data_IF_278817688225
#
_entry.id   IF_278817688225
#
_cell.length_a   1.000
_cell.length_b   1.000
_cell.length_c   1.000
_cell.angle_alpha   90.00
_cell.angle_beta   90.00
_cell.angle_gamma   90.00
#
_symmetry.space_group_name_H-M   'P 1'
#
loop_
_entity.id
_entity.type
_entity.pdbx_description
1 polymer ?
#
# COMPACT_ATOMS: atom_id res chain seq x y z
N UNK A 1 -13.66 -8.72 0.77
CA UNK A 1 -12.48 -9.44 0.28
C UNK A 1 -12.72 -10.82 0.49
N UNK A 2 -13.03 -11.48 0.53
CA UNK A 2 -13.38 -13.33 0.63
C UNK A 2 -14.00 -13.62 -0.91
N UNK A 3 -14.75 -13.02 -1.20
CA UNK A 3 -15.25 -12.84 -2.64
C UNK A 3 -14.98 -12.66 -3.63
N UNK A 4 -14.14 -11.68 -3.31
CA UNK A 4 -12.94 -11.21 -4.64
C UNK A 4 -11.82 -11.80 -4.78
N UNK A 5 -11.69 -12.85 -3.69
CA UNK A 5 -10.51 -13.36 -3.33
C UNK A 5 -10.31 -14.38 -4.55
N UNK A 6 -11.87 -15.37 -3.77
CA UNK A 6 -12.80 -16.35 -4.57
C UNK A 6 -13.04 -16.04 -6.02
N UNK A 7 -12.89 -15.34 -6.77
CA UNK A 7 -12.76 -15.02 -8.36
C UNK A 7 -11.50 -14.86 -8.98
N UNK A 8 -10.56 -14.16 -8.12
CA UNK A 8 -9.04 -14.24 -8.34
C UNK A 8 -8.65 -15.70 -8.23
N UNK A 9 -8.93 -16.37 -7.37
CA UNK A 9 -8.88 -17.88 -7.39
C UNK A 9 -8.92 -18.67 -8.55
N UNK A 10 -10.19 -18.36 -9.25
CA UNK A 10 -11.02 -19.04 -10.04
C UNK A 10 -10.04 -18.49 -11.46
N UNK A 11 -9.94 -16.93 -11.72
CA UNK A 11 -9.05 -16.54 -12.75
C UNK A 11 -7.78 -16.46 -12.82
N UNK A 12 -6.81 -17.35 -12.00
CA UNK A 12 -5.37 -17.73 -11.54
C UNK A 12 -5.04 -18.68 -12.40
N UNK A 13 -6.49 -19.70 -12.42
CA UNK A 13 -6.31 -20.86 -13.71
C UNK A 13 -5.82 -20.36 -15.32
N UNK A 14 -6.32 -19.57 -16.05
CA UNK A 14 -6.27 -18.91 -17.15
C UNK A 14 -5.25 -17.69 -17.65
N UNK A 15 -5.16 -17.20 -16.26
CA UNK A 15 -4.08 -15.65 -16.33
C UNK A 15 -3.27 -15.66 -15.49
N UNK A 16 -1.70 -15.38 -15.66
CA UNK A 16 -0.81 -14.55 -14.51
C UNK A 16 -1.42 -13.65 -13.83
N UNK A 17 -1.50 -13.46 -12.64
CA UNK A 17 -2.19 -12.48 -11.78
C UNK A 17 -0.97 -11.47 -11.23
N UNK A 18 -1.11 -10.56 -10.81
CA UNK A 18 -0.71 -9.42 -10.12
C UNK A 18 -1.39 -8.61 -9.44
N UNK A 19 -1.53 -8.50 -8.15
CA UNK A 19 -2.36 -8.14 -7.33
C UNK A 19 -1.92 -6.49 -6.86
N UNK A 20 -2.56 -5.57 -6.87
CA UNK A 20 -1.75 -4.35 -6.33
C UNK A 20 -3.00 -4.06 -5.68
N UNK A 21 -2.77 -2.96 -4.59
CA UNK A 21 -4.02 -2.29 -3.20
C UNK A 21 -3.60 -0.84 -3.02
N UNK A 22 -4.52 0.05 -2.74
CA UNK A 22 -4.41 1.12 -1.87
C UNK A 22 -4.35 0.60 -0.20
N UNK A 23 -4.12 1.61 0.28
CA UNK A 23 -3.87 1.11 1.70
C UNK A 23 -3.83 2.71 2.42
N UNK A 24 -4.53 3.63 2.16
CA UNK A 24 -4.89 5.14 2.60
C UNK A 24 -5.35 5.08 3.87
N UNK A 25 -6.64 4.22 4.26
CA UNK A 25 -6.94 4.20 5.28
C UNK A 25 -6.29 3.40 6.50
N UNK A 26 -5.19 2.53 5.77
CA UNK A 26 -4.74 1.79 7.25
C UNK A 26 -3.39 3.10 7.11
N UNK A 27 -2.67 3.47 6.28
CA UNK A 27 -1.71 4.36 6.72
C UNK A 27 -2.60 5.69 7.94
N UNK A 28 -3.74 5.68 7.45
CA UNK A 28 -4.01 6.94 8.56
C UNK A 28 -4.38 6.60 9.70
N UNK A 29 -5.44 5.04 9.81
CA UNK A 29 -5.15 4.86 11.35
C UNK A 29 -3.73 4.38 12.02
N UNK A 30 -2.65 4.00 11.21
CA UNK A 30 -1.30 3.61 11.77
C UNK A 30 -0.68 4.73 12.03
N UNK A 31 -0.98 6.09 11.64
CA UNK A 31 -0.69 7.72 11.94
C UNK A 31 -1.34 8.25 13.40
N UNK A 32 -2.34 8.22 13.27
CA UNK A 32 -3.22 8.40 14.28
C UNK A 32 -2.50 7.41 15.60
N UNK A 33 -2.27 6.12 15.82
CA UNK A 33 -1.57 5.56 16.69
C UNK A 33 -0.22 6.12 17.00
N UNK A 34 0.57 6.29 16.32
CA UNK A 34 1.50 7.16 16.10
C UNK A 34 1.39 8.51 16.96
N UNK A 35 0.56 9.17 16.81
CA UNK A 35 -0.07 11.07 17.20
C UNK A 35 -0.58 10.23 19.14
N UNK A 36 -1.64 9.01 18.53
CA UNK A 36 -1.48 9.39 20.12
C UNK A 36 -0.94 8.70 21.38
N UNK A 37 0.51 8.68 21.48
CA UNK A 37 1.48 7.99 22.20
C UNK A 37 2.97 8.65 22.06
N UNK A 38 3.32 9.52 22.93
CA UNK A 38 4.57 9.63 22.73
C UNK A 38 6.18 8.70 23.45
N UNK A 39 5.55 7.43 23.92
CA UNK A 39 6.20 6.79 24.99
C UNK A 39 7.59 5.99 24.31
N UNK A 40 6.83 6.31 22.67
CA UNK A 40 7.85 5.54 21.52
C UNK A 40 8.24 6.41 20.58
N UNK A 41 9.21 6.01 19.66
CA UNK A 41 9.63 7.33 19.11
C UNK A 41 8.80 6.78 17.69
N UNK A 42 8.29 7.92 16.85
CA UNK A 42 7.03 7.87 15.79
C UNK A 42 8.01 7.42 14.91
N UNK A 43 7.23 6.39 13.99
CA UNK A 43 7.19 5.92 12.47
C UNK A 43 7.74 6.57 11.69
N UNK A 44 8.62 7.10 10.64
CA UNK A 44 8.43 7.85 9.40
C UNK A 44 7.41 7.05 8.58
N UNK A 45 6.98 7.80 7.97
CA UNK A 45 5.85 7.37 6.60
C UNK A 45 6.36 6.29 5.59
N UNK A 46 7.38 6.03 5.37
CA UNK A 46 8.07 4.91 4.35
C UNK A 46 7.62 3.46 5.58
N UNK A 47 7.84 3.56 6.89
CA UNK A 47 7.76 2.55 7.43
C UNK A 47 6.78 2.03 7.25
N UNK A 48 5.20 3.00 7.95
CA UNK A 48 4.12 2.71 7.85
C UNK A 48 3.86 2.75 6.74
N UNK A 49 4.53 3.22 5.81
CA UNK A 49 3.34 1.84 4.12
C UNK A 49 4.23 0.17 4.11
N UNK A 50 5.48 0.62 4.26
CA UNK A 50 6.08 -1.10 4.77
C UNK A 50 5.31 -1.87 5.26
N UNK A 51 4.43 -1.32 6.36
CA UNK A 51 3.86 -2.03 7.18
C UNK A 51 2.67 -2.35 6.85
N UNK A 52 1.82 -1.19 6.12
CA UNK A 52 0.87 -1.25 5.62
C UNK A 52 0.73 -2.59 4.01
N UNK A 53 1.64 -2.12 3.53
CA UNK A 53 2.26 -3.38 2.52
C UNK A 53 1.65 -4.90 2.94
N UNK A 54 2.70 -5.31 4.17
CA UNK A 54 2.69 -6.17 4.58
C UNK A 54 1.53 -6.58 5.19
N UNK A 55 0.75 -6.10 6.46
CA UNK A 55 -0.87 -6.13 6.46
C UNK A 55 -1.97 -6.23 5.85
N UNK A 56 -1.68 -5.91 4.76
CA UNK A 56 -2.69 -5.89 3.36
C UNK A 56 -2.26 -7.51 2.62
N UNK A 57 -1.13 -7.23 1.91
CA UNK A 57 -0.53 -8.38 1.47
C UNK A 57 -1.10 -9.57 2.56
N UNK A 58 -1.02 -9.92 3.90
CA UNK A 58 -0.83 -10.68 4.97
C UNK A 58 -2.84 -10.69 4.63
N UNK A 59 -3.26 -9.65 4.73
CA UNK A 59 -5.16 -10.10 4.41
C UNK A 59 -5.20 -10.72 2.82
N UNK A 60 -4.51 -10.48 2.42
CA UNK A 60 -4.63 -10.75 0.73
C UNK A 60 -4.61 -12.21 0.44
N UNK A 61 -3.59 -12.75 1.47
CA UNK A 61 -2.38 -13.99 1.07
C UNK A 61 -3.96 -15.33 1.71
N UNK A 62 -4.34 -14.88 2.82
CA UNK A 62 -5.16 -15.98 3.88
C UNK A 62 -6.54 -15.89 3.54
N UNK A 63 -6.69 -14.66 2.95
CA UNK A 63 -8.05 -15.03 2.07
C UNK A 63 -8.19 -15.43 0.59
N UNK A 64 -6.86 -15.27 0.09
CA UNK A 64 -6.35 -16.72 -1.06
C UNK A 64 -6.24 -17.96 -0.74
N UNK A 65 -5.81 -17.92 0.43
CA UNK A 65 -5.46 -19.74 1.08
C UNK A 65 -7.12 -20.20 0.76
N UNK A 66 -8.03 -19.77 2.01
CA UNK A 66 -9.14 -20.28 2.30
C UNK A 66 -9.53 -20.07 0.87
N UNK A 67 -9.75 -19.47 0.06
CA UNK A 67 -10.32 -19.61 -1.41
C UNK A 67 -10.18 -20.48 -2.15
N UNK A 68 -8.94 -21.26 -2.27
CA UNK A 68 -8.10 -22.23 -2.97
C UNK A 68 -8.63 -23.53 -1.84
N UNK A 69 -8.12 -23.68 -0.80
CA UNK A 69 -9.07 -24.54 -0.15
C UNK A 69 -10.34 -24.72 -0.24
N UNK A 70 -11.47 -24.02 -0.66
CA UNK A 70 -12.64 -24.06 -0.62
C UNK A 70 -12.85 -24.28 -1.76
N UNK A 71 -12.09 -24.57 -2.40
CA UNK A 71 -11.82 -24.95 -4.25
C UNK A 71 -11.46 -26.29 -4.62
N UNK A 72 -10.95 -26.87 -3.35
CA UNK A 72 -9.77 -27.68 -3.61
C UNK A 72 -8.62 -28.33 -4.04
N UNK A 73 -8.10 -26.86 -3.97
CA UNK A 73 -6.90 -26.71 -4.89
C UNK A 73 -5.78 -26.28 -4.28
N UNK A 74 -5.32 -26.73 -2.79
CA UNK A 74 -4.54 -26.16 -1.68
C UNK A 74 -3.32 -26.20 -2.31
N UNK A 75 -3.06 -27.15 -3.14
CA UNK A 75 -1.32 -27.76 -2.70
C UNK A 75 -0.85 -26.88 -4.20
N UNK A 76 -1.66 -26.40 -5.37
CA UNK A 76 -1.38 -26.04 -6.98
C UNK A 76 -1.14 -24.92 -7.08
N UNK A 77 -1.37 -23.19 -6.53
CA UNK A 77 -1.42 -22.35 -6.79
C UNK A 77 -0.07 -21.62 -5.77
N UNK A 78 0.62 -20.91 -5.96
CA UNK A 78 1.70 -20.32 -5.08
C UNK A 78 1.28 -19.31 -5.32
N UNK A 79 1.35 -17.86 -3.90
CA UNK A 79 1.06 -16.59 -3.83
C UNK A 79 2.28 -16.28 -2.99
N UNK A 80 2.67 -14.36 -3.10
CA UNK A 80 3.74 -14.06 -2.62
C UNK A 80 3.46 -12.28 -2.50
N UNK A 81 3.32 -11.56 -0.88
CA UNK A 81 3.35 -10.79 -1.09
C UNK A 81 4.90 -9.95 -0.88
N UNK A 82 4.99 -8.93 -1.89
CA UNK A 82 6.62 -8.33 -1.73
C UNK A 82 6.29 -6.77 -1.28
N UNK A 83 7.33 -6.53 -0.60
CA UNK A 83 7.43 -4.86 0.32
C UNK A 83 8.02 -4.76 -1.35
N UNK A 84 7.73 -3.52 -2.05
CA UNK A 84 7.90 -2.81 -2.68
C UNK A 84 8.39 -1.72 -2.73
N UNK A 85 9.29 -1.09 -3.55
CA UNK A 85 10.10 0.68 -3.84
C UNK A 85 9.78 1.14 -4.72
N UNK A 86 9.92 2.12 -4.88
CA UNK A 86 9.58 2.58 -6.72
C UNK A 86 10.23 4.09 -6.39
N UNK A 87 10.99 3.95 -7.77
CA UNK A 87 12.19 5.03 -7.80
C UNK A 87 11.21 6.27 -8.48
N UNK A 88 11.69 7.12 -7.92
CA UNK A 88 11.21 8.33 -7.94
C UNK A 88 12.36 9.64 -8.63
N UNK A 89 11.79 10.58 -9.08
CA UNK A 89 12.78 11.96 -9.41
C UNK A 89 12.49 12.99 -7.91
N UNK A 90 13.99 12.86 -7.23
CA UNK A 90 14.56 13.60 -6.74
C UNK A 90 13.24 15.10 -6.65
N UNK A 91 13.63 15.83 -7.54
CA UNK A 91 13.08 17.18 -8.20
C UNK A 91 11.54 16.81 -8.57
N UNK A 92 11.34 15.89 -8.33
CA UNK A 92 9.39 16.11 -8.42
C UNK A 92 8.61 16.96 -8.16
N UNK A 93 7.99 17.67 -9.22
CA UNK A 93 6.95 18.88 -8.55
C UNK A 93 6.01 18.02 -7.37
N UNK A 94 5.80 17.42 -7.24
CA UNK A 94 4.95 16.27 -6.06
C UNK A 94 5.77 16.66 -4.95
N UNK A 95 6.46 17.01 -4.73
CA UNK A 95 7.62 17.08 -3.76
C UNK A 95 7.05 18.32 -3.19
N UNK A 96 7.00 19.23 -3.47
CA UNK A 96 6.99 20.94 -3.45
C UNK A 96 5.10 20.98 -3.44
N UNK A 97 4.29 20.41 -3.56
CA UNK A 97 2.81 20.49 -4.30
C UNK A 97 2.23 19.12 -3.86
N UNK A 98 2.40 18.97 -2.22
CA UNK A 98 1.53 17.29 -1.60
C UNK A 98 0.06 17.85 -1.91
N UNK A 99 -0.22 16.69 -2.73
CA UNK A 99 -1.76 16.70 -3.57
C UNK A 99 -2.65 15.28 -2.58
N UNK A 100 -1.35 14.05 -2.33
CA UNK A 100 -1.90 12.86 -2.07
C UNK A 100 -2.52 12.41 -0.73
N UNK A 101 -4.12 12.34 -0.16
CA UNK A 101 -4.45 13.11 0.85
C UNK A 101 -4.50 11.50 1.80
N UNK A 102 -4.15 11.28 3.05
CA UNK A 102 -4.13 10.49 3.92
C UNK A 102 -4.49 10.77 5.71
N UNK A 103 -4.29 9.87 5.90
CA UNK A 103 -5.24 10.31 7.19
C UNK A 103 -6.97 10.19 7.66
N UNK A 104 -7.04 10.88 8.81
CA UNK A 104 -8.54 11.35 8.82
C UNK A 104 -8.46 12.97 9.02
N UNK A 105 -10.14 13.13 8.50
CA UNK A 105 -10.25 14.27 8.38
C UNK A 105 -10.21 15.66 9.72
N UNK A 106 -10.03 16.30 9.64
CA UNK A 106 -9.90 17.47 10.57
C UNK A 106 -10.89 18.63 10.45
N UNK A 107 -11.21 18.82 11.52
CA UNK A 107 -12.85 20.10 11.83
C UNK A 107 -11.22 21.05 11.69
N UNK A 108 -11.64 22.46 11.50
CA UNK A 108 -10.79 23.58 11.97
C UNK A 108 -9.88 24.17 13.48
N UNK A 109 -10.88 23.59 13.89
CA UNK A 109 -10.53 23.70 15.78
C UNK A 109 -9.17 22.47 15.79
N UNK A 110 -9.76 21.45 15.32
CA UNK A 110 -8.55 20.36 15.56
C UNK A 110 -7.21 20.16 14.71
N UNK A 111 -7.49 20.98 13.27
CA UNK A 111 -6.27 21.67 12.87
C UNK A 111 -5.54 22.72 13.53
N UNK A 112 -5.97 23.30 14.44
CA UNK A 112 -5.15 24.52 14.69
C UNK A 112 -3.57 23.80 15.58
N UNK A 113 -2.46 24.29 15.20
CA UNK A 113 -1.17 23.80 15.88
C UNK A 113 -0.94 22.22 15.16
N UNK A 114 -1.31 21.64 13.68
CA UNK A 114 -0.69 20.83 13.58
C UNK A 114 0.37 21.23 12.68
N UNK A 115 1.43 20.56 12.23
CA UNK A 115 2.48 21.19 11.84
C UNK A 115 2.55 20.53 10.28
N UNK A 116 1.55 19.76 9.48
CA UNK A 116 1.76 19.33 8.04
C UNK A 116 0.40 20.13 7.17
N UNK A 117 0.78 19.84 5.95
CA UNK A 117 -0.22 20.68 5.14
C UNK A 117 -1.56 19.97 5.12
N UNK A 118 -2.19 20.74 5.03
CA UNK A 118 -3.62 20.55 4.77
C UNK A 118 -4.41 20.80 3.90
N UNK A 119 -5.57 19.91 3.36
CA UNK A 119 -6.20 20.67 2.04
C UNK A 119 -7.52 20.49 2.51
N UNK A 120 -8.43 21.30 2.01
CA UNK A 120 -9.87 21.22 2.40
C UNK A 120 -10.47 20.51 1.50
N UNK A 121 -11.59 19.55 1.87
CA UNK A 121 -12.37 18.47 1.01
C UNK A 121 -13.73 18.81 1.92
N UNK A 122 -14.98 17.94 0.93
CA UNK A 122 -16.24 18.03 1.24
C UNK A 122 -15.97 18.02 2.40
N UNK A 123 -15.60 16.78 3.33
CA UNK A 123 -15.52 16.16 4.59
C UNK A 123 -15.04 16.80 5.51
N UNK A 124 -14.14 18.07 5.44
CA UNK A 124 -13.43 18.73 6.31
C UNK A 124 -12.06 18.74 6.03
N UNK A 125 -10.75 19.17 6.69
CA UNK A 125 -9.39 19.28 6.60
C UNK A 125 -8.71 18.08 6.62
N UNK A 126 -8.23 17.71 5.51
CA UNK A 126 -7.36 16.41 5.30
C UNK A 126 -5.88 16.89 5.55
N UNK A 127 -4.73 16.22 5.74
CA UNK A 127 -3.48 16.02 5.58
C UNK A 127 -3.26 15.46 4.36
N UNK A 128 -1.79 15.90 3.41
CA UNK A 128 -1.56 15.69 1.94
C UNK A 128 -0.57 15.72 2.24
N UNK A 129 0.20 14.55 1.71
CA UNK A 129 1.81 14.05 1.31
C UNK A 129 1.96 14.35 0.14
N UNK A 130 3.34 14.10 -0.38
CA UNK A 130 4.14 14.08 -1.65
C UNK A 130 3.64 12.83 -2.39
N UNK A 131 3.46 12.95 -3.56
CA UNK A 131 2.84 11.97 -4.35
C UNK A 131 3.91 12.30 -5.90
N UNK A 132 4.87 12.01 -5.75
CA UNK A 132 5.98 11.91 -7.21
C UNK A 132 5.21 11.04 -7.77
N UNK A 133 5.67 11.34 -9.19
CA UNK A 133 5.58 9.65 -10.11
C UNK A 133 6.55 9.34 -10.43
N UNK A 134 5.92 7.68 -10.17
CA UNK A 134 7.03 6.63 -10.40
C UNK A 134 7.65 6.14 -11.42
N UNK A 135 8.62 5.93 -11.46
CA UNK A 135 9.84 5.94 -12.78
C UNK A 135 10.38 4.34 -12.73
N UNK A 136 10.13 3.57 -12.20
CA UNK A 136 10.69 2.78 -11.88
C UNK A 136 10.03 1.96 -11.05
N UNK A 137 9.73 0.22 -10.81
CA UNK A 137 9.70 -0.82 -9.52
C UNK A 137 11.20 -1.35 -9.30
N UNK A 138 11.68 -1.30 -8.10
CA UNK A 138 13.18 -1.71 -7.88
C UNK A 138 13.13 -3.09 -8.42
N UNK A 139 11.97 -3.62 -7.77
CA UNK A 139 12.02 -5.67 -7.60
C UNK A 139 11.39 -5.79 -9.19
N UNK A 140 11.23 -5.19 -10.21
CA UNK A 140 10.60 -6.05 -11.02
C UNK A 140 10.85 -6.96 -11.90
N UNK A 141 12.17 -7.25 -11.77
CA UNK A 141 12.42 -8.60 -11.95
C UNK A 141 12.47 -9.34 -11.43
N UNK A 142 12.58 -9.44 -10.25
CA UNK A 142 11.66 -10.36 -9.28
C UNK A 142 10.59 -10.86 -9.36
N UNK A 143 9.67 -9.84 -9.48
CA UNK A 143 8.27 -10.21 -9.74
C UNK A 143 8.10 -11.13 -11.19
N UNK A 144 8.80 -10.41 -11.99
CA UNK A 144 9.00 -10.42 -13.43
C UNK A 144 9.00 -12.01 -13.30
N UNK A 145 10.43 -12.64 -12.31
CA UNK A 145 10.72 -14.23 -12.36
C UNK A 145 9.47 -14.87 -11.63
N UNK A 146 8.94 -14.39 -10.34
CA UNK A 146 7.71 -15.37 -9.79
C UNK A 146 6.35 -15.11 -10.78
N UNK A 147 6.48 -13.99 -11.40
CA UNK A 147 4.98 -14.10 -12.64
C UNK A 147 5.65 -15.46 -13.68
N UNK A 148 6.71 -15.97 -13.85
CA UNK A 148 7.47 -16.98 -14.87
C UNK A 148 6.83 -17.59 -14.11
N UNK A 149 6.93 -18.30 -12.65
CA UNK A 149 6.85 -19.05 -12.13
C UNK A 149 5.52 -19.72 -11.83
N UNK A 150 4.48 -18.94 -11.93
CA UNK A 150 3.60 -19.26 -12.10
C UNK A 150 2.83 -18.87 -10.32
N UNK A 151 3.22 -17.76 -9.89
CA UNK A 151 2.87 -17.11 -8.51
C UNK A 151 1.60 -16.22 -8.46
N UNK A 152 0.94 -15.82 -7.86
CA UNK A 152 -0.21 -14.98 -7.86
C UNK A 152 0.66 -14.26 -7.27
N UNK A 153 1.17 -12.88 -7.35
CA UNK A 153 2.27 -11.66 -6.68
C UNK A 153 1.36 -10.64 -6.61
N UNK A 154 1.64 -10.21 -5.20
CA UNK A 154 1.13 -8.80 -4.36
C UNK A 154 2.08 -7.94 -3.92
N UNK A 155 1.95 -6.60 -5.11
CA UNK A 155 3.29 -5.83 -4.97
C UNK A 155 2.11 -4.24 -4.70
N UNK A 156 3.31 -4.12 -5.11
CA UNK A 156 3.18 -2.15 -5.13
C UNK A 156 2.15 -1.42 -4.55
N UNK A 157 1.57 -1.95 -2.97
CA UNK A 157 0.67 -1.68 -2.34
C UNK A 157 1.08 0.30 -2.10
N UNK A 158 -0.43 0.70 -1.94
CA UNK A 158 -0.13 1.84 -1.73
C UNK A 158 0.51 2.90 -3.13
N UNK A 159 0.96 2.09 -4.02
CA UNK A 159 1.73 2.96 -5.03
C UNK A 159 3.53 2.44 -5.18
N UNK A 160 3.89 1.28 -4.08
CA UNK A 160 5.19 1.37 -3.33
C UNK A 160 5.60 2.69 -2.61
N UNK A 161 7.02 2.31 -2.21
CA UNK A 161 7.51 2.93 -1.07
C UNK A 161 8.63 4.15 -1.93
N UNK A 162 8.35 5.35 -1.99
CA UNK A 162 9.03 6.02 -3.01
C UNK A 162 10.61 6.36 -2.35
N UNK A 163 11.80 6.07 -3.14
CA UNK A 163 13.02 5.71 -3.33
C UNK A 163 13.84 7.20 -3.96
N UNK A 164 14.95 7.29 -4.04
CA UNK A 164 15.60 8.37 -4.59
C UNK A 164 16.96 7.27 -4.87
N UNK A 165 17.45 7.08 -6.18
CA UNK A 165 18.95 6.59 -6.28
C UNK A 165 19.72 7.71 -6.58
N UNK A 166 20.85 7.65 -5.87
CA UNK A 166 22.05 8.43 -5.49
C UNK A 166 23.20 7.56 -6.80
#
# INVERSE_FOLDING_TARGET
>A
LKLTMRQIAKLSKKYKIVITHGNGPQVGNLLLQQESCDAVPKMPLEIIGAMTQGQIGYMIESSLDTAFMELGENDQQHFVTLITYVVVDENDPGFQNPTKPIGPFYTEAEAEGLSYTLTKTDKGLRRVVASPKPLAIVEHREIKKLIEMDFIVICCGGGGIPVIRK
#
